data_IF_974437220044
#
_entry.id   IF_974437220044
#
_cell.length_a   1.000
_cell.length_b   1.000
_cell.length_c   1.000
_cell.angle_alpha   90.00
_cell.angle_beta   90.00
_cell.angle_gamma   90.00
#
_symmetry.space_group_name_H-M   'P 1'
#
loop_
_entity.id
_entity.type
_entity.pdbx_description
1 polymer ?
#
# COMPACT_ATOMS: atom_id res chain seq x y z
N UNK A 1 8.46 -54.75 27.38
CA UNK A 1 8.37 -53.87 26.56
C UNK A 1 7.04 -54.50 25.61
N UNK A 2 5.65 -54.15 26.36
CA UNK A 2 4.61 -54.27 25.54
C UNK A 2 3.67 -52.71 25.56
N UNK A 3 3.44 -52.47 24.59
CA UNK A 3 1.93 -51.92 24.06
C UNK A 3 2.35 -50.51 24.74
N UNK A 4 2.53 -49.31 24.38
CA UNK A 4 1.92 -47.93 24.27
C UNK A 4 0.97 -47.41 23.70
N UNK A 5 1.03 -48.28 21.75
CA UNK A 5 1.07 -47.26 21.32
C UNK A 5 -0.44 -47.39 21.03
N UNK A 6 -1.47 -48.30 21.63
CA UNK A 6 -3.14 -48.60 21.38
C UNK A 6 -3.55 -47.12 22.48
N UNK A 7 -3.25 -46.57 23.11
CA UNK A 7 -3.74 -45.72 24.05
C UNK A 7 -3.87 -44.16 23.24
N UNK A 8 -2.36 -44.09 22.81
CA UNK A 8 -2.03 -42.74 21.74
C UNK A 8 -3.00 -42.69 20.85
N UNK A 9 -3.28 -44.14 19.85
CA UNK A 9 -4.09 -43.77 18.78
C UNK A 9 -5.73 -43.67 19.27
N UNK A 10 -5.96 -44.18 20.31
CA UNK A 10 -7.86 -43.90 20.76
C UNK A 10 -7.79 -42.26 21.33
N UNK A 11 -6.66 -41.95 21.82
CA UNK A 11 -7.10 -40.42 22.06
C UNK A 11 -7.43 -39.47 20.87
N UNK A 12 -6.34 -39.72 19.73
CA UNK A 12 -6.11 -39.21 18.41
C UNK A 12 -7.96 -39.51 17.79
N UNK A 13 -8.18 -40.79 18.02
CA UNK A 13 -9.60 -41.15 17.59
C UNK A 13 -10.41 -39.80 18.14
N UNK A 14 -10.41 -40.13 19.18
CA UNK A 14 -11.32 -39.43 20.03
C UNK A 14 -11.66 -37.79 20.11
N UNK A 15 -10.34 -37.40 19.94
CA UNK A 15 -10.16 -35.97 19.54
C UNK A 15 -10.78 -35.76 17.70
N UNK A 16 -10.65 -36.52 16.84
CA UNK A 16 -11.07 -36.14 15.50
C UNK A 16 -12.54 -36.42 15.66
N UNK A 17 -13.49 -37.65 16.32
CA UNK A 17 -14.67 -37.85 16.37
C UNK A 17 -15.17 -35.98 17.30
N UNK A 18 -14.78 -35.58 18.11
CA UNK A 18 -15.05 -34.83 18.67
C UNK A 18 -15.26 -33.10 18.17
N UNK A 19 -14.07 -33.51 17.35
CA UNK A 19 -13.75 -32.22 16.12
C UNK A 19 -15.09 -32.30 15.18
N UNK A 20 -15.39 -33.45 14.18
CA UNK A 20 -16.16 -33.47 13.34
C UNK A 20 -17.47 -34.05 14.07
N UNK A 21 -17.87 -34.09 15.12
CA UNK A 21 -19.07 -34.12 15.47
C UNK A 21 -19.63 -32.13 15.99
N UNK A 22 -18.77 -31.67 16.65
CA UNK A 22 -18.97 -30.35 16.76
C UNK A 22 -19.16 -29.31 15.24
N UNK A 23 -18.44 -29.68 14.43
CA UNK A 23 -18.40 -28.96 13.11
C UNK A 23 -20.20 -29.68 12.89
N UNK A 24 -20.34 -30.92 12.78
CA UNK A 24 -21.71 -31.43 12.38
C UNK A 24 -22.74 -31.10 12.98
N UNK A 25 -22.61 -30.40 14.22
CA UNK A 25 -23.69 -29.57 15.10
C UNK A 25 -23.58 -28.34 14.72
N UNK A 26 -22.46 -27.87 14.53
CA UNK A 26 -22.13 -26.20 13.82
C UNK A 26 -23.20 -26.04 13.17
N UNK A 27 -22.91 -26.84 11.73
CA UNK A 27 -24.01 -26.85 10.55
C UNK A 27 -25.05 -26.89 10.69
N UNK A 28 -25.68 -27.90 11.30
CA UNK A 28 -26.92 -28.17 12.04
C UNK A 28 -27.88 -27.34 12.54
N UNK A 29 -27.17 -26.68 13.48
CA UNK A 29 -28.31 -25.40 14.33
C UNK A 29 -28.07 -24.38 13.56
N UNK A 30 -27.38 -23.58 12.17
CA UNK A 30 -27.53 -22.30 11.88
C UNK A 30 -27.08 -21.63 12.85
N UNK A 31 -26.20 -22.15 13.82
CA UNK A 31 -25.26 -21.32 14.57
C UNK A 31 -23.77 -21.31 14.18
N UNK A 32 -23.63 -19.93 13.52
CA UNK A 32 -22.04 -19.52 13.30
C UNK A 32 -21.39 -19.43 14.06
N UNK A 33 -20.92 -20.58 14.78
CA UNK A 33 -19.66 -20.76 15.59
C UNK A 33 -18.49 -19.93 14.79
N UNK A 34 -18.47 -18.83 15.70
CA UNK A 34 -17.10 -17.76 15.52
C UNK A 34 -16.47 -18.79 16.07
N UNK A 35 -15.19 -18.98 15.35
CA UNK A 35 -14.24 -19.34 15.42
C UNK A 35 -13.16 -17.93 14.90
N UNK A 36 -12.36 -18.01 16.06
CA UNK A 36 -11.56 -16.98 16.12
C UNK A 36 -10.85 -18.21 15.70
N UNK A 37 -10.09 -18.11 14.04
CA UNK A 37 -9.14 -18.53 14.04
C UNK A 37 -7.81 -17.33 13.66
N UNK A 38 -7.03 -18.02 14.91
CA UNK A 38 -6.05 -17.22 14.89
C UNK A 38 -5.27 -17.13 13.16
N UNK A 39 -4.91 -15.84 12.78
CA UNK A 39 -4.15 -15.44 11.85
C UNK A 39 -3.59 -16.52 11.41
N UNK A 40 -3.87 -17.43 10.05
CA UNK A 40 -3.55 -18.36 8.99
C UNK A 40 -2.42 -17.67 8.38
N UNK A 41 -1.07 -17.59 8.97
CA UNK A 41 -0.27 -17.13 7.62
C UNK A 41 -0.40 -17.78 6.61
N UNK A 42 -0.40 -17.68 5.30
CA UNK A 42 -0.44 -17.80 3.94
C UNK A 42 -1.89 -18.58 3.64
N UNK A 43 -2.98 -17.95 3.75
CA UNK A 43 -4.55 -18.42 3.29
C UNK A 43 -3.90 -17.65 1.65
N UNK A 44 -3.77 -18.83 0.71
CA UNK A 44 -4.30 -18.67 -0.28
C UNK A 44 -5.34 -19.19 -0.92
N UNK A 45 -6.15 -19.00 -1.80
CA UNK A 45 -7.46 -18.99 -2.65
C UNK A 45 -9.23 -18.98 -1.54
N UNK A 46 -9.01 -17.50 -1.34
CA UNK A 46 -10.53 -17.25 -1.26
C UNK A 46 -11.05 -17.09 -2.02
N UNK A 47 -12.56 -17.50 -2.37
CA UNK A 47 -13.39 -16.87 -3.52
C UNK A 47 -13.85 -15.38 -3.04
N UNK A 48 -14.16 -15.14 -1.97
CA UNK A 48 -15.13 -14.58 -1.29
C UNK A 48 -14.43 -14.27 0.74
N UNK A 49 -13.92 -12.70 0.71
CA UNK A 49 -13.93 -12.02 2.20
C UNK A 49 -14.40 -10.90 2.28
N UNK A 50 -15.35 -11.37 2.99
CA UNK A 50 -16.20 -10.02 3.72
C UNK A 50 -15.54 -9.92 5.09
N UNK A 51 -14.89 -8.39 5.59
CA UNK A 51 -14.83 -8.01 6.68
C UNK A 51 -15.64 -6.69 7.38
N UNK A 52 -15.98 -7.43 8.68
CA UNK A 52 -16.51 -6.26 9.55
C UNK A 52 -16.01 -5.04 9.69
N UNK A 53 -15.02 -5.03 9.67
CA UNK A 53 -13.61 -3.80 10.00
C UNK A 53 -12.72 -3.78 8.60
N UNK A 54 -11.79 -3.35 9.03
CA UNK A 54 -10.49 -2.38 8.14
C UNK A 54 -9.82 -3.86 7.56
N UNK A 55 -8.94 -4.20 6.40
CA UNK A 55 -8.05 -4.69 5.79
C UNK A 55 -6.74 -3.82 6.21
N UNK A 56 -5.91 -4.25 7.03
CA UNK A 56 -4.75 -3.67 6.85
C UNK A 56 -4.14 -4.35 6.38
N UNK A 57 -3.48 -4.33 5.24
CA UNK A 57 -2.52 -4.78 4.28
C UNK A 57 -0.85 -4.12 4.22
N UNK A 58 -0.33 -4.49 4.78
CA UNK A 58 1.69 -3.76 4.44
C UNK A 58 2.00 -4.18 3.35
N UNK A 59 3.19 -3.20 3.30
CA UNK A 59 3.72 -3.25 2.39
C UNK A 59 3.15 -3.25 0.54
N UNK A 60 3.81 -3.84 -0.19
CA UNK A 60 3.23 -3.38 -1.30
C UNK A 60 2.37 -4.62 -1.69
N UNK A 61 1.07 -4.17 -2.45
CA UNK A 61 0.42 -5.43 -2.40
C UNK A 61 -0.17 -5.46 -3.91
N UNK A 62 -0.20 -6.19 -4.59
CA UNK A 62 -0.84 -6.44 -6.18
C UNK A 62 -1.90 -6.90 -6.45
N UNK A 63 -3.03 -6.01 -6.29
CA UNK A 63 -4.11 -6.65 -6.73
C UNK A 63 -4.37 -7.30 -8.49
N UNK A 64 -4.90 -8.69 -8.63
CA UNK A 64 -4.44 -8.95 -10.03
C UNK A 64 -5.58 -8.67 -10.96
N UNK A 65 -6.36 -8.30 -10.39
CA UNK A 65 -7.66 -7.81 -11.32
C UNK A 65 -8.65 -7.10 -11.18
N UNK A 66 -9.69 -6.96 -11.16
CA UNK A 66 -10.86 -5.29 -11.31
C UNK A 66 -10.68 -5.35 -9.38
N UNK A 67 -10.67 -3.75 -9.25
CA UNK A 67 -11.40 -3.44 -7.63
C UNK A 67 -11.95 -2.67 -7.96
N UNK A 68 -12.89 -2.85 -7.15
CA UNK A 68 -14.15 -1.75 -7.48
C UNK A 68 -13.90 -1.30 -5.89
N UNK A 69 -14.49 0.05 -5.80
CA UNK A 69 -14.23 0.99 -4.34
C UNK A 69 -15.61 1.62 -4.41
N UNK A 70 -16.58 1.15 -3.75
CA UNK A 70 -17.69 1.87 -3.66
C UNK A 70 -17.80 3.25 -2.47
N UNK A 71 -16.79 3.71 -2.09
CA UNK A 71 -16.22 4.48 -1.26
C UNK A 71 -15.13 5.25 -1.77
N UNK A 72 -15.21 6.72 -1.57
CA UNK A 72 -13.49 6.98 -1.55
C UNK A 72 -12.47 6.64 -1.26
N UNK A 73 -11.43 6.61 -2.58
CA UNK A 73 -9.94 6.78 -1.94
C UNK A 73 -9.32 7.37 -1.17
N UNK A 74 -8.81 7.22 -0.23
CA UNK A 74 -8.02 8.49 0.70
C UNK A 74 -6.46 7.67 0.50
N UNK A 75 -6.03 9.03 -0.12
CA UNK A 75 -4.18 9.05 0.01
C UNK A 75 -3.87 9.69 1.27
N UNK A 76 -2.95 9.27 2.25
CA UNK A 76 -2.42 9.45 2.92
C UNK A 76 -1.15 10.35 2.81
N UNK A 77 -0.82 11.23 3.07
CA UNK A 77 0.95 12.06 2.72
C UNK A 77 1.28 11.36 3.63
N UNK A 78 2.66 10.91 2.86
CA UNK A 78 4.19 10.78 3.60
C UNK A 78 4.69 12.42 4.17
N UNK A 79 5.44 12.64 5.12
CA UNK A 79 5.69 14.02 5.27
C UNK A 79 6.99 13.74 4.85
N UNK A 80 7.77 14.82 4.30
CA UNK A 80 9.47 14.69 4.06
C UNK A 80 9.84 16.15 4.47
N UNK A 81 11.13 16.04 5.44
CA UNK A 81 11.38 17.27 5.91
C UNK A 81 13.23 17.11 4.80
N UNK A 82 13.12 18.37 4.34
CA UNK A 82 14.63 18.62 3.81
C UNK A 82 15.53 19.77 3.65
N UNK A 83 16.28 19.85 3.94
CA UNK A 83 17.28 21.05 4.19
C UNK A 83 17.60 21.89 2.86
N UNK A 84 18.21 21.96 2.41
CA UNK A 84 19.11 22.33 1.20
C UNK A 84 19.51 21.36 -0.02
N UNK A 85 19.87 21.93 -0.87
CA UNK A 85 20.42 20.62 -1.88
C UNK A 85 19.88 19.72 -3.06
N UNK A 86 20.53 19.00 -3.14
CA UNK A 86 20.28 17.92 -4.44
C UNK A 86 19.78 16.77 -3.65
N UNK A 87 18.72 16.34 -3.65
CA UNK A 87 17.90 15.49 -3.09
C UNK A 87 16.92 14.43 -4.13
N UNK A 88 17.29 13.08 -4.10
CA UNK A 88 16.71 12.05 -4.92
C UNK A 88 15.75 11.19 -4.33
N UNK A 89 14.66 11.30 -4.83
CA UNK A 89 13.11 11.33 -4.41
C UNK A 89 12.88 9.58 -4.85
N UNK A 90 12.81 8.50 -4.00
CA UNK A 90 12.42 6.97 -4.39
C UNK A 90 10.58 7.54 -4.41
N UNK A 91 9.59 7.04 -5.30
CA UNK A 91 8.43 7.16 -4.93
C UNK A 91 8.12 5.85 -4.52
N UNK A 92 8.21 5.58 -3.25
CA UNK A 92 7.88 4.34 -2.49
C UNK A 92 6.27 5.07 -1.60
N UNK A 93 5.61 6.17 -1.65
CA UNK A 93 4.73 6.66 -1.50
C UNK A 93 3.76 7.68 -2.96
N UNK A 94 2.51 7.42 -2.39
CA UNK A 94 1.86 7.94 -3.80
C UNK A 94 1.80 9.11 -3.85
N UNK A 95 1.63 9.71 -2.40
CA UNK A 95 1.59 11.45 -2.10
C UNK A 95 2.74 11.75 -0.88
N UNK A 96 3.13 12.75 -1.40
CA UNK A 96 4.14 13.45 -0.52
C UNK A 96 3.92 14.68 -0.13
N UNK A 97 4.14 15.57 1.42
CA UNK A 97 4.11 16.67 1.75
C UNK A 97 5.37 16.65 2.15
N UNK A 98 6.27 18.03 1.10
CA UNK A 98 7.46 18.09 1.33
C UNK A 98 7.90 19.60 1.72
N UNK A 99 8.01 19.53 3.08
CA UNK A 99 8.31 20.80 3.65
C UNK A 99 9.55 21.05 4.15
N UNK A 100 10.43 21.54 3.01
CA UNK A 100 11.72 22.30 2.79
C UNK A 100 12.68 23.49 3.86
N UNK A 101 13.18 23.23 4.67
CA UNK A 101 13.44 24.45 5.07
C UNK A 101 14.80 25.58 4.27
N UNK A 102 15.40 25.15 3.00
CA UNK A 102 15.78 25.78 2.04
C UNK A 102 14.92 25.32 0.58
N UNK A 103 16.05 26.09 -0.37
CA UNK A 103 15.61 25.79 -1.60
C UNK A 103 16.60 23.76 -1.80
N UNK A 104 15.52 23.69 -2.38
CA UNK A 104 16.00 21.77 -2.79
C UNK A 104 15.90 21.86 -4.50
N UNK A 105 16.53 21.10 -4.72
CA UNK A 105 16.66 20.44 -5.98
C UNK A 105 16.07 19.22 -6.25
N UNK A 106 14.96 18.68 -6.12
CA UNK A 106 14.45 17.14 -6.35
C UNK A 106 14.93 16.43 -7.51
N UNK A 107 15.38 15.23 -7.72
CA UNK A 107 15.38 14.07 -8.61
C UNK A 107 14.30 13.07 -8.61
N UNK A 108 13.91 12.78 -9.59
CA UNK A 108 12.46 11.92 -9.08
C UNK A 108 13.07 10.11 -9.45
N UNK A 109 13.40 9.52 -8.66
CA UNK A 109 14.00 8.18 -9.39
C UNK A 109 13.10 7.28 -9.64
N UNK A 110 13.68 6.47 -10.93
CA UNK A 110 13.03 5.35 -11.16
C UNK A 110 13.06 3.80 -10.67
N UNK A 111 14.22 4.14 -9.69
CA UNK A 111 14.26 2.61 -8.94
C UNK A 111 13.11 2.05 -8.27
N UNK A 112 12.72 1.10 -8.16
CA UNK A 112 11.22 0.48 -7.57
C UNK A 112 10.19 1.21 -8.15
N UNK A 113 9.98 1.97 -9.21
CA UNK A 113 9.46 2.41 -9.95
C UNK A 113 8.26 1.61 -10.65
N UNK A 114 6.64 1.11 -10.80
CA UNK A 114 6.17 0.36 -11.78
C UNK A 114 5.57 1.27 -12.75
N UNK A 115 5.28 1.25 -14.01
CA UNK A 115 4.33 1.42 -15.09
C UNK A 115 3.03 1.55 -14.67
N UNK A 116 2.62 3.03 -14.47
CA UNK A 116 1.33 3.48 -14.23
C UNK A 116 1.22 3.97 -12.99
N UNK A 117 2.33 4.20 -12.04
CA UNK A 117 3.08 4.36 -10.91
C UNK A 117 2.36 6.19 -10.79
N UNK A 118 1.59 6.59 -10.02
CA UNK A 118 1.24 7.69 -9.71
C UNK A 118 1.91 8.31 -8.02
N UNK A 119 2.62 9.55 -8.30
CA UNK A 119 3.54 10.61 -7.81
C UNK A 119 3.14 11.84 -7.37
N UNK A 120 2.32 12.18 -6.30
CA UNK A 120 1.99 13.76 -6.16
C UNK A 120 3.06 14.18 -4.90
N UNK A 121 2.91 15.18 -5.28
CA UNK A 121 4.05 16.37 -4.45
C UNK A 121 3.22 17.50 -4.17
N UNK A 122 2.98 17.92 -2.83
CA UNK A 122 2.67 19.13 -2.66
C UNK A 122 4.05 19.69 -1.83
N UNK A 123 4.35 20.76 -1.70
CA UNK A 123 5.21 21.92 -1.24
C UNK A 123 4.68 22.75 0.00
N UNK A 124 4.59 22.38 1.45
CA UNK A 124 4.24 23.16 2.31
C UNK A 124 4.93 24.26 3.35
N UNK A 125 6.37 24.23 2.36
CA UNK A 125 7.25 25.25 3.34
C UNK A 125 6.90 26.51 2.10
N UNK A 126 7.53 27.80 2.95
CA UNK A 126 8.06 29.02 1.65
C UNK A 126 8.94 28.53 0.74
N UNK A 127 9.54 27.96 0.94
CA UNK A 127 11.07 27.63 0.39
C UNK A 127 10.72 26.37 -0.93
N UNK A 128 11.48 27.31 -2.43
CA UNK A 128 10.88 26.57 -3.38
C UNK A 128 11.61 25.03 -3.51
N UNK A 129 10.87 24.38 -4.23
CA UNK A 129 11.01 22.60 -4.62
C UNK A 129 11.32 22.89 -5.99
N UNK A 130 12.59 22.92 -6.77
CA UNK A 130 12.93 22.61 -8.04
C UNK A 130 12.97 21.09 -8.70
N UNK A 131 11.82 20.74 -9.32
CA UNK A 131 12.10 19.03 -9.82
C UNK A 131 12.96 19.57 -11.28
N UNK A 132 14.00 19.09 -11.41
CA UNK A 132 14.86 19.50 -12.63
C UNK A 132 15.95 17.75 -13.11
N UNK A 133 14.98 17.19 -13.91
CA UNK A 133 15.28 16.03 -13.91
C UNK A 133 15.24 15.40 -15.23
N UNK A 134 16.36 14.93 -15.95
CA UNK A 134 16.29 14.20 -17.18
C UNK A 134 15.03 13.36 -17.51
N UNK A 135 15.01 12.56 -16.20
CA UNK A 135 13.40 11.50 -16.58
C UNK A 135 12.34 11.88 -16.14
N UNK A 136 11.95 13.57 -16.28
CA UNK A 136 11.08 14.26 -15.76
C UNK A 136 10.28 14.67 -17.43
N UNK A 137 9.27 14.51 -17.48
CA UNK A 137 8.50 15.35 -18.47
C UNK A 137 7.70 16.60 -18.34
N UNK A 138 7.65 17.48 -17.98
CA UNK A 138 7.02 18.75 -17.70
C UNK A 138 6.63 19.46 -18.75
N UNK A 139 5.26 19.82 -18.44
CA UNK A 139 4.44 20.92 -19.15
C UNK A 139 5.26 21.98 -19.90
N UNK A 140 6.06 22.86 -18.78
CA UNK A 140 6.80 23.73 -19.62
C UNK A 140 8.34 23.27 -20.17
N UNK A 141 8.69 22.04 -20.28
CA UNK A 141 10.23 21.95 -21.08
C UNK A 141 10.91 21.69 -20.00
N UNK A 142 11.30 22.71 -19.22
CA UNK A 142 11.52 23.13 -18.24
C UNK A 142 12.26 22.44 -16.79
N UNK A 143 13.15 22.96 -15.98
CA UNK A 143 12.58 22.44 -14.36
C UNK A 143 11.62 23.07 -14.07
N UNK A 144 10.72 21.79 -13.08
CA UNK A 144 9.52 22.68 -12.56
C UNK A 144 10.17 23.10 -10.87
N UNK A 145 9.48 24.30 -10.82
CA UNK A 145 9.27 24.96 -9.69
C UNK A 145 7.94 24.66 -8.97
N UNK A 146 8.46 24.32 -8.03
CA UNK A 146 6.95 24.59 -6.81
C UNK A 146 7.40 25.72 -6.15
N UNK A 147 6.32 26.34 -5.66
CA UNK A 147 6.32 27.25 -4.31
C UNK A 147 5.21 26.51 -3.89
N UNK A 148 5.17 27.67 -2.67
CA UNK A 148 4.93 27.50 -1.08
C UNK A 148 3.05 26.80 -1.73
N UNK A 149 2.41 25.79 -1.73
CA UNK A 149 1.21 25.13 -1.53
C UNK A 149 1.19 24.71 -2.88
N UNK A 150 2.07 24.86 -3.83
CA UNK A 150 1.88 24.18 -4.99
C UNK A 150 1.81 22.61 -5.37
N UNK A 151 1.33 21.72 -5.91
CA UNK A 151 0.55 20.62 -6.17
C UNK A 151 1.00 20.18 -7.44
N UNK A 152 1.95 18.99 -7.81
CA UNK A 152 2.04 18.46 -8.92
C UNK A 152 1.58 17.06 -8.76
N UNK A 153 1.09 16.20 -9.86
CA UNK A 153 1.13 15.03 -10.18
C UNK A 153 1.61 14.39 -11.36
N UNK A 154 2.54 13.35 -11.16
CA UNK A 154 3.04 12.37 -12.30
C UNK A 154 2.70 11.40 -12.13
N UNK A 155 2.88 10.60 -12.99
CA UNK A 155 2.83 9.28 -13.94
C UNK A 155 4.10 8.17 -14.28
N UNK A 156 4.50 7.26 -13.63
CA UNK A 156 5.85 6.64 -14.45
C UNK A 156 5.19 5.82 -16.20
N UNK A 157 5.70 6.17 -16.76
CA UNK A 157 5.70 5.12 -18.10
C UNK A 157 6.57 3.81 -18.22
N UNK A 158 7.30 3.96 -17.24
CA UNK A 158 7.94 2.64 -17.15
C UNK A 158 9.52 3.30 -17.36
N UNK A 159 9.93 4.49 -18.02
CA UNK A 159 11.39 4.61 -18.33
C UNK A 159 11.67 6.23 -17.58
N UNK A 160 10.12 7.07 -17.59
CA UNK A 160 10.01 8.82 -17.09
C UNK A 160 9.25 8.80 -16.50
N UNK A 161 9.02 10.02 -16.04
CA UNK A 161 8.18 10.66 -15.21
C UNK A 161 7.15 11.94 -16.18
N UNK A 162 5.63 11.62 -16.12
CA UNK A 162 5.42 12.32 -17.30
C UNK A 162 4.09 12.99 -16.79
N UNK A 163 4.23 14.30 -16.41
CA UNK A 163 3.54 15.23 -15.84
C UNK A 163 1.91 14.96 -16.22
N UNK A 164 1.09 15.35 -14.95
CA UNK A 164 -0.50 15.01 -15.41
C UNK A 164 -1.39 16.24 -15.27
N UNK A 165 -0.40 17.20 -14.28
CA UNK A 165 -0.91 18.23 -13.97
C UNK A 165 0.19 19.15 -13.06
N UNK A 166 -0.21 20.46 -12.78
CA UNK A 166 0.16 21.54 -12.07
C UNK A 166 -0.71 22.61 -11.43
N UNK A 167 -1.13 22.31 -9.86
CA UNK A 167 -1.73 23.32 -9.53
C UNK A 167 -0.87 24.36 -8.86
N UNK A 168 -0.82 25.14 -9.50
CA UNK A 168 0.24 26.37 -8.87
C UNK A 168 -0.92 27.53 -7.39
N UNK A 169 -0.45 27.79 -6.65
CA UNK A 169 -0.36 28.81 -5.71
C UNK A 169 -0.24 29.93 -5.92
N UNK A 170 -1.20 30.80 -6.99
CA UNK A 170 -0.75 32.16 -7.16
C UNK A 170 -0.55 33.05 -5.73
#
# INVERSE_FOLDING_TARGET
>A
MKSDTKKSNTKFYLINAVITLVVALAVSVGALIAFDVPVVQGVTNFDSLTLSENLIVGGTSALGDDVTFTESIVLTPNTFSATTGAISLTADYTYYNITPTGTITLTLTTTGASIGQLLVITNKAAQNIVIADTIVRTSSGAALTLGQYDIVAFVFTGTEWYELFLLANS
#
